data_IF_018165255882
#
_entry.id   IF_018165255882
#
_cell.length_a   1.000
_cell.length_b   1.000
_cell.length_c   1.000
_cell.angle_alpha   90.00
_cell.angle_beta   90.00
_cell.angle_gamma   90.00
#
_symmetry.space_group_name_H-M   'P 1'
#
loop_
_entity.id
_entity.type
_entity.pdbx_description
1 polymer ?
#
# COMPACT_ATOMS: atom_id res chain seq x y z
N UNK A 1 -1.15 15.99 -0.68
CA UNK A 1 -0.89 14.53 -0.97
C UNK A 1 -0.88 14.03 -2.10
N UNK A 2 -1.23 14.72 -3.17
CA UNK A 2 -1.45 14.83 -4.91
C UNK A 2 0.19 14.70 -5.42
N UNK A 3 0.73 15.65 -4.89
CA UNK A 3 2.41 15.84 -5.37
C UNK A 3 2.93 14.92 -5.30
N UNK A 4 2.99 14.24 -3.81
CA UNK A 4 3.47 13.11 -3.41
C UNK A 4 3.86 12.26 -4.11
N UNK A 5 2.07 11.62 -3.83
CA UNK A 5 1.63 10.46 -4.79
C UNK A 5 2.20 10.48 -6.41
N UNK A 6 2.13 11.62 -7.43
CA UNK A 6 2.72 12.00 -8.39
C UNK A 6 4.41 11.61 -8.67
N UNK A 7 4.95 12.01 -7.74
CA UNK A 7 6.35 11.85 -7.51
C UNK A 7 7.10 10.32 -6.82
N UNK A 8 5.94 9.18 -6.15
CA UNK A 8 5.99 8.36 -5.87
C UNK A 8 5.64 6.97 -7.10
N UNK A 9 4.50 7.61 -8.16
CA UNK A 9 4.28 7.43 -9.60
C UNK A 9 5.65 6.86 -10.30
N UNK A 10 6.46 8.35 -10.25
CA UNK A 10 7.21 8.55 -10.92
C UNK A 10 8.61 7.72 -10.68
N UNK A 11 8.73 7.09 -9.30
CA UNK A 11 9.61 5.85 -9.37
C UNK A 11 9.53 4.97 -10.22
N UNK A 12 10.58 4.31 -10.74
CA UNK A 12 10.48 3.06 -12.17
C UNK A 12 10.14 1.81 -11.81
N UNK A 13 9.01 1.17 -12.23
CA UNK A 13 8.58 0.28 -11.84
C UNK A 13 7.44 0.15 -10.44
N UNK A 14 7.01 1.51 -10.37
CA UNK A 14 5.62 1.84 -9.45
C UNK A 14 4.61 2.07 -10.60
N UNK A 15 3.54 1.20 -10.74
CA UNK A 15 2.31 1.01 -11.34
C UNK A 15 1.00 2.03 -11.06
N UNK A 16 0.98 2.28 -9.26
CA UNK A 16 -0.07 2.40 -9.11
C UNK A 16 0.73 3.25 -7.24
N UNK A 17 0.39 4.23 -7.08
CA UNK A 17 0.46 5.04 -5.86
C UNK A 17 -0.82 5.06 -5.22
N UNK A 18 -0.99 4.60 -3.88
CA UNK A 18 -2.57 5.48 -3.74
C UNK A 18 -2.45 5.74 -1.76
N UNK A 19 -3.35 6.48 -1.51
CA UNK A 19 -3.05 7.14 0.11
C UNK A 19 -4.24 6.25 0.37
N UNK A 20 -4.39 5.77 1.59
CA UNK A 20 -5.57 4.39 2.25
C UNK A 20 -6.05 5.33 3.79
N UNK A 21 -7.13 5.19 3.87
CA UNK A 21 -7.46 5.05 5.75
C UNK A 21 -7.10 3.34 6.63
N UNK A 22 -7.15 3.43 7.34
CA UNK A 22 -6.53 2.38 7.81
C UNK A 22 -7.70 1.14 7.40
N UNK A 23 -8.96 1.64 7.27
CA UNK A 23 -9.86 0.45 6.86
C UNK A 23 -9.80 -0.11 5.45
N UNK A 24 -9.21 0.79 4.93
CA UNK A 24 -8.81 0.33 3.34
C UNK A 24 -9.86 1.39 2.39
N UNK A 25 -10.24 2.54 2.44
CA UNK A 25 -11.18 3.21 1.86
C UNK A 25 -9.56 3.98 1.20
N UNK A 26 -10.25 3.97 -0.21
CA UNK A 26 -9.11 5.24 -1.09
C UNK A 26 -9.50 6.52 -1.07
N UNK A 27 -8.47 7.09 -0.36
CA UNK A 27 -8.50 8.46 -0.57
C UNK A 27 -8.11 9.24 -1.77
N UNK A 28 -6.71 9.02 -2.08
CA UNK A 28 -6.22 9.58 -3.12
C UNK A 28 -5.67 8.39 -4.18
N UNK A 29 -5.58 8.47 -5.51
CA UNK A 29 -4.81 7.89 -6.01
C UNK A 29 -3.88 8.09 -7.77
N UNK A 30 -2.73 7.65 -7.59
CA UNK A 30 -1.42 8.34 -9.08
C UNK A 30 -2.06 6.79 -9.43
N UNK A 31 -1.85 7.42 -10.87
CA UNK A 31 -1.62 5.76 -11.15
C UNK A 31 -2.00 5.73 -13.06
N UNK A 32 -1.40 5.34 -14.02
CA UNK A 32 -1.44 5.23 -15.38
C UNK A 32 -2.45 4.61 -16.34
N UNK A 33 -3.29 4.79 -17.14
CA UNK A 33 -4.19 4.71 -17.84
C UNK A 33 -4.58 3.25 -18.07
N UNK A 34 -3.67 2.10 -17.80
CA UNK A 34 -3.39 0.76 -18.11
C UNK A 34 -3.26 0.46 -16.76
N UNK A 35 -3.11 0.75 -15.66
CA UNK A 35 -2.74 0.28 -14.13
C UNK A 35 -4.08 0.02 -13.60
N UNK A 36 -3.99 -1.59 -12.68
CA UNK A 36 -4.89 -1.45 -11.98
C UNK A 36 -5.93 -0.60 -10.96
N UNK A 37 -6.91 -0.27 -10.82
CA UNK A 37 -7.49 0.45 -9.42
C UNK A 37 -7.10 0.05 -8.57
N UNK A 38 -6.59 1.29 -7.55
CA UNK A 38 -6.52 0.93 -6.31
C UNK A 38 -7.42 0.00 -5.10
N UNK A 39 -8.77 0.64 -5.45
CA UNK A 39 -9.60 -0.22 -4.78
C UNK A 39 -10.07 -1.61 -5.26
N UNK A 40 -9.23 -2.21 -6.45
CA UNK A 40 -8.65 -3.77 -6.31
C UNK A 40 -7.79 -3.99 -5.00
N UNK A 41 -6.52 -3.05 -4.66
CA UNK A 41 -5.88 -3.50 -4.21
C UNK A 41 -5.85 -3.21 -2.62
N UNK A 42 -6.67 -2.12 -2.39
CA UNK A 42 -7.15 -1.14 -0.89
C UNK A 42 -7.32 -2.33 0.25
N UNK A 43 -8.42 -3.56 -0.08
CA UNK A 43 -8.43 -4.49 1.27
C UNK A 43 -7.78 -5.73 1.43
N UNK A 44 -6.62 -5.32 0.71
CA UNK A 44 -5.71 -6.66 0.90
C UNK A 44 -4.53 -5.68 1.56
N UNK A 45 -4.30 -4.52 1.11
CA UNK A 45 -3.22 -3.74 1.84
C UNK A 45 -3.71 -3.46 3.51
N UNK A 46 -5.20 -3.19 3.53
CA UNK A 46 -5.65 -3.09 4.76
C UNK A 46 -5.25 -4.28 5.94
N UNK A 47 -5.48 -5.31 5.10
CA UNK A 47 -6.03 -6.66 5.65
C UNK A 47 -4.21 -6.77 6.10
N UNK A 48 -3.19 -6.58 5.34
CA UNK A 48 -2.06 -7.03 5.71
C UNK A 48 -1.33 -6.36 6.82
N UNK A 49 -1.61 -4.64 6.40
CA UNK A 49 -1.24 -4.07 7.69
C UNK A 49 -1.99 -4.35 9.12
N UNK A 50 -3.05 -4.42 9.12
CA UNK A 50 -3.86 -5.06 10.47
C UNK A 50 -3.22 -6.35 11.00
N UNK A 51 -3.46 -7.03 10.41
CA UNK A 51 -2.06 -8.45 10.65
C UNK A 51 -0.97 -8.24 11.03
N UNK A 52 0.24 -7.48 10.49
CA UNK A 52 1.60 -7.00 10.72
C UNK A 52 1.45 -6.51 11.99
N UNK A 53 0.46 -5.54 12.33
CA UNK A 53 0.15 -4.59 13.34
C UNK A 53 0.56 -5.69 15.01
N UNK A 54 -0.78 -6.26 14.65
CA UNK A 54 -1.40 -7.33 15.32
C UNK A 54 -0.34 -8.29 15.86
N UNK A 55 0.95 -8.59 14.77
CA UNK A 55 1.97 -9.77 15.02
C UNK A 55 2.81 -8.63 15.80
N UNK A 56 3.14 -7.46 15.28
CA UNK A 56 4.33 -6.52 16.00
C UNK A 56 3.84 -6.59 17.57
N UNK A 57 2.48 -6.07 17.67
CA UNK A 57 2.08 -6.42 19.28
C UNK A 57 2.37 -7.40 20.15
N UNK A 58 2.46 -8.40 19.64
CA UNK A 58 2.32 -10.19 19.77
C UNK A 58 3.96 -10.27 20.16
N UNK A 59 4.74 -9.77 19.23
CA UNK A 59 6.15 -9.73 19.92
C UNK A 59 6.92 -8.93 20.96
N UNK A 60 6.32 -7.72 21.19
CA UNK A 60 6.13 -6.86 22.01
C UNK A 60 7.14 -5.66 21.52
N UNK A 61 6.98 -5.76 20.17
CA UNK A 61 7.64 -4.64 18.76
C UNK A 61 6.46 -3.54 19.16
N UNK A 62 6.89 -2.15 19.15
CA UNK A 62 6.29 -0.70 19.08
C UNK A 62 6.10 -0.64 17.88
N UNK A 63 4.75 -0.08 17.43
CA UNK A 63 4.73 0.27 16.25
C UNK A 63 5.46 -0.97 15.01
N UNK A 64 3.99 -0.77 13.66
CA UNK A 64 4.67 -1.05 12.29
C UNK A 64 4.86 -0.08 11.22
N UNK A 65 6.43 0.29 10.79
CA UNK A 65 6.75 1.43 9.82
C UNK A 65 6.13 1.16 8.81
N UNK A 66 6.47 0.05 8.04
CA UNK A 66 6.12 -0.46 6.73
C UNK A 66 6.08 -1.88 6.59
N UNK A 67 5.16 -2.30 5.52
CA UNK A 67 4.91 -4.19 5.17
C UNK A 67 5.09 -3.93 3.74
N UNK A 68 6.12 -4.72 3.43
CA UNK A 68 6.27 -5.41 2.12
C UNK A 68 6.01 -6.17 2.02
N UNK A 69 5.06 -6.72 0.85
CA UNK A 69 4.60 -8.09 0.10
C UNK A 69 5.15 -8.42 -1.02
N UNK A 70 6.42 -9.35 -1.18
CA UNK A 70 7.11 -10.27 -2.71
C UNK A 70 6.12 -10.96 -2.94
N UNK A 71 5.63 -11.22 -4.33
CA UNK A 71 5.18 -12.39 -5.00
C UNK A 71 5.94 -12.75 -6.32
N UNK A 72 5.92 -14.08 -6.22
CA UNK A 72 6.95 -15.13 -6.92
C UNK A 72 7.25 -13.98 -8.81
N UNK A 73 6.60 -13.33 -9.08
CA UNK A 73 6.45 -12.99 -10.88
C UNK A 73 6.62 -11.28 -10.09
N UNK A 74 7.13 -10.59 -8.68
CA UNK A 74 7.26 -9.21 -8.68
C UNK A 74 6.76 -8.76 -6.92
N UNK A 75 6.85 -7.30 -6.33
CA UNK A 75 6.35 -6.79 -5.57
C UNK A 75 4.92 -6.46 -6.01
N UNK A 76 4.08 -6.56 -4.78
CA UNK A 76 2.86 -5.83 -4.87
C UNK A 76 3.20 -4.32 -5.11
#
# INVERSE_FOLDING_TARGET
>A
MEQALQELKATKGVRVAALLSEDGFVVEEAREGDAPEASLLSARAATVLGTAKALAQTLGQEGVEEVMVEYPEGAL
#
